data_IF_281120143176
#
_entry.id   IF_281120143176
#
_cell.length_a   1.000
_cell.length_b   1.000
_cell.length_c   1.000
_cell.angle_alpha   90.00
_cell.angle_beta   90.00
_cell.angle_gamma   90.00
#
_symmetry.space_group_name_H-M   'P 1'
#
loop_
_entity.id
_entity.type
_entity.pdbx_description
1 polymer ?
#
# COMPACT_ATOMS: atom_id res chain seq x y z
N UNK A 1 29.37 -25.43 10.69
CA UNK A 1 28.83 -24.68 11.90
C UNK A 1 28.67 -23.07 11.67
N UNK A 2 29.25 -21.99 10.85
CA UNK A 2 29.06 -21.19 10.74
C UNK A 2 27.88 -20.87 10.27
N UNK A 3 27.48 -21.51 8.99
CA UNK A 3 26.24 -21.25 7.81
C UNK A 3 24.74 -21.53 8.50
N UNK A 4 24.88 -22.26 9.53
CA UNK A 4 23.50 -22.74 10.44
C UNK A 4 23.19 -21.42 11.31
N UNK A 5 24.42 -20.34 11.58
CA UNK A 5 23.48 -19.61 12.24
C UNK A 5 23.12 -18.10 11.38
N UNK A 6 23.52 -18.06 10.11
CA UNK A 6 22.76 -17.10 9.26
C UNK A 6 21.21 -17.61 8.91
N UNK A 7 20.84 -18.73 8.89
CA UNK A 7 19.86 -19.19 8.55
C UNK A 7 18.52 -19.08 9.77
N UNK A 8 18.65 -18.78 11.26
CA UNK A 8 18.11 -19.13 12.19
C UNK A 8 17.37 -17.86 12.86
N UNK A 9 16.94 -17.03 11.71
CA UNK A 9 15.83 -16.04 12.18
C UNK A 9 15.46 -15.12 10.72
N UNK A 10 14.76 -15.54 9.85
CA UNK A 10 13.38 -15.35 9.27
C UNK A 10 12.54 -15.07 10.27
N UNK A 11 12.97 -13.67 11.10
CA UNK A 11 12.35 -12.62 11.59
C UNK A 11 10.62 -12.30 10.85
N UNK A 12 9.65 -13.16 11.13
CA UNK A 12 8.18 -12.50 10.66
C UNK A 12 8.16 -11.05 10.46
N UNK A 13 8.52 -10.37 9.31
CA UNK A 13 8.47 -9.17 9.14
C UNK A 13 7.02 -8.51 9.69
N UNK A 14 7.49 -7.30 10.25
CA UNK A 14 5.49 -7.34 11.18
C UNK A 14 4.52 -6.70 10.15
N UNK A 15 5.23 -6.15 8.51
CA UNK A 15 4.04 -5.63 8.08
C UNK A 15 3.40 -6.91 7.11
N UNK A 16 3.85 -8.21 6.91
CA UNK A 16 3.50 -8.87 6.78
C UNK A 16 2.72 -9.79 7.26
N UNK A 17 2.37 -9.78 8.29
CA UNK A 17 1.27 -10.48 9.07
C UNK A 17 -0.09 -9.89 8.69
N UNK A 18 -0.32 -11.17 7.78
CA UNK A 18 -2.02 -11.40 7.30
C UNK A 18 -2.39 -11.95 8.42
N UNK A 19 -3.06 -10.95 9.49
CA UNK A 19 -4.09 -11.07 10.25
C UNK A 19 -5.28 -10.79 9.31
N UNK A 20 -6.10 -12.02 9.26
CA UNK A 20 -7.25 -12.49 8.18
C UNK A 20 -7.61 -11.21 7.59
N UNK A 21 -7.47 -10.97 6.79
CA UNK A 21 -8.13 -9.45 5.74
C UNK A 21 -9.49 -9.92 6.44
N UNK A 22 -10.77 -8.66 6.70
CA UNK A 22 -12.42 -9.43 6.47
C UNK A 22 -12.56 -9.18 5.27
N UNK A 23 -13.94 -9.95 5.26
CA UNK A 23 -14.16 -9.87 3.57
C UNK A 23 -14.09 -8.68 2.87
N UNK A 24 -14.62 -7.60 3.63
CA UNK A 24 -15.29 -6.32 3.14
C UNK A 24 -13.36 -5.56 2.62
N UNK A 25 -12.20 -6.16 3.94
CA UNK A 25 -10.93 -5.23 2.54
C UNK A 25 -10.11 -6.26 1.73
N UNK A 26 -10.87 -7.42 1.40
CA UNK A 26 -10.45 -7.48 0.45
C UNK A 26 -11.55 -7.74 -0.60
N UNK A 27 -12.66 -7.15 -0.59
CA UNK A 27 -13.14 -6.71 -1.57
C UNK A 27 -12.71 -4.94 -2.28
N UNK A 28 -12.56 -4.29 -0.57
CA UNK A 28 -12.17 -3.07 -1.23
C UNK A 28 -10.33 -3.26 -1.44
N UNK A 29 -9.96 -4.30 -1.15
CA UNK A 29 -8.43 -3.99 -2.23
C UNK A 29 -8.19 -4.40 -3.79
N UNK A 30 -9.68 -5.47 -3.82
CA UNK A 30 -9.85 -5.66 -5.38
C UNK A 30 -9.87 -4.75 -6.28
N UNK A 31 -11.39 -3.79 -5.34
CA UNK A 31 -11.89 -2.37 -6.07
C UNK A 31 -10.67 -1.43 -6.07
N UNK A 32 -10.09 -1.21 -5.52
CA UNK A 32 -9.26 -0.16 -5.72
C UNK A 32 -8.14 -0.28 -6.68
N UNK A 33 -7.91 -1.63 -6.74
CA UNK A 33 -6.94 -2.26 -7.39
C UNK A 33 -7.22 -1.80 -9.15
N UNK A 34 -8.80 -2.14 -9.31
CA UNK A 34 -9.04 -2.05 -10.68
C UNK A 34 -9.22 -0.99 -10.80
N UNK A 35 -10.11 0.25 -9.85
CA UNK A 35 -9.96 1.06 -9.94
C UNK A 35 -8.98 2.79 -10.37
N UNK A 36 -8.07 1.85 -10.08
CA UNK A 36 -6.28 2.44 -10.49
C UNK A 36 -5.61 2.41 -11.88
N UNK A 37 -6.20 1.44 -12.25
CA UNK A 37 -5.73 1.40 -14.10
C UNK A 37 -6.49 2.16 -14.90
N UNK A 38 -6.08 2.34 -15.90
CA UNK A 38 -5.90 3.06 -16.84
C UNK A 38 -7.53 2.30 -17.92
N UNK A 39 -7.36 0.89 -18.28
CA UNK A 39 -8.53 0.30 -18.65
C UNK A 39 -10.20 0.98 -18.01
N UNK A 40 -10.06 1.13 -16.63
CA UNK A 40 -11.14 1.57 -16.04
C UNK A 40 -11.91 2.45 -16.58
N UNK A 41 -10.76 3.79 -16.42
CA UNK A 41 -11.76 5.06 -16.66
C UNK A 41 -12.06 4.75 -18.77
N UNK A 42 -11.45 4.46 -19.44
CA UNK A 42 -11.69 3.83 -20.98
C UNK A 42 -13.55 3.54 -20.94
N UNK A 43 -13.34 2.23 -19.66
CA UNK A 43 -14.63 1.93 -19.51
C UNK A 43 -15.43 2.76 -19.48
N UNK A 44 -15.52 3.40 -18.76
CA UNK A 44 -16.82 4.35 -18.32
C UNK A 44 -17.20 5.29 -19.03
N UNK A 45 -15.75 5.70 -19.89
CA UNK A 45 -16.03 6.42 -20.85
C UNK A 45 -16.72 5.79 -22.08
N UNK A 46 -16.40 4.45 -22.55
CA UNK A 46 -16.99 4.38 -23.33
C UNK A 46 -19.22 3.61 -23.16
N UNK A 47 -19.10 3.60 -21.74
CA UNK A 47 -20.18 2.97 -21.13
C UNK A 47 -21.25 4.58 -20.86
N UNK A 48 -20.61 5.78 -20.75
CA UNK A 48 -21.18 6.72 -21.20
C UNK A 48 -21.63 6.97 -22.13
N UNK A 49 -20.63 6.87 -23.52
CA UNK A 49 -20.62 7.21 -24.78
C UNK A 49 -21.93 6.22 -25.52
N UNK A 50 -21.77 5.50 -25.09
CA UNK A 50 -22.98 4.52 -25.19
C UNK A 50 -24.37 4.69 -25.11
N UNK A 51 -24.60 5.06 -23.81
CA UNK A 51 -25.70 5.62 -23.03
C UNK A 51 -26.23 7.12 -23.99
N UNK A 52 -25.35 7.70 -24.16
CA UNK A 52 -25.71 9.00 -25.14
C UNK A 52 -26.33 8.13 -26.48
N UNK A 53 -25.02 7.28 -27.12
CA UNK A 53 -26.12 6.93 -27.95
C UNK A 53 -27.40 6.26 -28.18
N UNK A 54 -27.19 5.35 -26.97
CA UNK A 54 -28.43 4.81 -27.01
C UNK A 54 -29.84 5.50 -26.81
N UNK A 55 -29.67 6.78 -26.13
CA UNK A 55 -30.54 8.03 -26.08
C UNK A 55 -31.04 8.90 -26.94
N UNK A 56 -30.07 9.16 -27.89
CA UNK A 56 -30.33 9.61 -29.68
C UNK A 56 -30.98 8.64 -30.22
N UNK A 57 -30.48 7.85 -29.70
CA UNK A 57 -31.11 6.49 -31.34
C UNK A 57 -32.37 6.25 -30.84
N UNK A 58 -32.73 6.32 -29.38
CA UNK A 58 -34.14 5.75 -29.21
C UNK A 58 -34.79 7.25 -28.69
N UNK A 59 -34.84 8.46 -29.29
CA UNK A 59 -35.59 9.26 -29.66
C UNK A 59 -36.94 9.50 -28.70
N UNK A 60 -38.07 8.04 -29.26
CA UNK A 60 -39.37 7.66 -29.26
C UNK A 60 -39.79 7.61 -27.78
N UNK A 61 -39.00 7.13 -26.99
CA UNK A 61 -39.27 6.70 -25.43
C UNK A 61 -39.33 8.09 -24.31
N UNK A 62 -38.20 8.68 -25.08
CA UNK A 62 -38.25 9.91 -24.10
C UNK A 62 -37.59 9.23 -22.49
N UNK A 63 -36.44 8.28 -22.40
CA UNK A 63 -36.39 7.88 -21.08
C UNK A 63 -35.55 8.26 -20.12
N UNK A 64 -34.52 9.14 -20.81
CA UNK A 64 -33.53 10.44 -19.80
C UNK A 64 -33.48 11.41 -21.10
N UNK A 65 -34.50 12.24 -20.78
CA UNK A 65 -34.37 14.17 -21.39
C UNK A 65 -33.15 14.70 -20.75
N UNK A 66 -32.65 15.42 -21.79
CA UNK A 66 -31.53 16.26 -21.69
C UNK A 66 -31.66 17.57 -20.01
N UNK A 67 -31.02 17.46 -18.95
CA UNK A 67 -29.62 17.08 -18.86
C UNK A 67 -30.13 15.52 -18.18
N UNK A 68 -29.49 14.19 -18.64
CA UNK A 68 -29.29 13.20 -18.23
C UNK A 68 -29.40 12.86 -16.51
N UNK A 69 -30.53 12.91 -16.07
CA UNK A 69 -30.85 12.69 -14.69
C UNK A 69 -30.54 11.52 -14.08
N UNK A 70 -30.43 10.22 -14.62
CA UNK A 70 -30.50 8.92 -13.85
C UNK A 70 -28.91 8.73 -13.88
N UNK A 71 -28.29 9.01 -15.47
CA UNK A 71 -26.60 8.99 -16.00
C UNK A 71 -25.96 9.81 -14.72
N UNK A 72 -26.15 11.27 -14.26
CA UNK A 72 -26.04 12.40 -13.17
C UNK A 72 -25.92 11.81 -11.88
N UNK A 73 -26.55 11.31 -11.49
CA UNK A 73 -27.18 10.46 -9.79
C UNK A 73 -26.25 9.37 -10.22
N UNK A 74 -26.37 8.29 -10.50
CA UNK A 74 -25.33 7.52 -10.77
C UNK A 74 -23.79 7.58 -11.08
N UNK A 75 -23.31 8.76 -11.87
CA UNK A 75 -22.42 8.58 -11.38
C UNK A 75 -22.01 9.73 -10.29
N UNK A 76 -22.70 10.27 -9.77
CA UNK A 76 -22.41 10.88 -8.61
C UNK A 76 -22.43 10.22 -7.52
N UNK A 77 -23.19 8.93 -7.42
CA UNK A 77 -23.32 8.35 -6.20
C UNK A 77 -21.64 6.99 -6.34
N UNK A 78 -21.54 7.29 -7.78
CA UNK A 78 -20.32 6.32 -7.75
C UNK A 78 -19.11 7.38 -7.15
N UNK A 79 -19.04 8.95 -7.51
CA UNK A 79 -18.10 9.45 -7.15
C UNK A 79 -17.77 9.76 -5.25
N UNK A 80 -18.98 9.97 -4.93
CA UNK A 80 -19.24 9.92 -3.51
C UNK A 80 -18.64 8.76 -2.36
N UNK A 81 -18.97 7.38 -3.92
CA UNK A 81 -18.39 5.92 -2.82
C UNK A 81 -16.32 5.81 -2.66
N UNK A 82 -15.98 6.95 -3.84
CA UNK A 82 -14.24 6.94 -3.91
C UNK A 82 -14.43 7.33 -2.75
N UNK A 83 -14.26 8.64 -2.63
CA UNK A 83 -13.64 8.91 -1.54
C UNK A 83 -13.34 8.03 -0.10
N UNK A 84 -14.31 7.78 0.58
CA UNK A 84 -14.49 6.95 1.48
C UNK A 84 -13.24 5.78 1.51
N UNK A 85 -13.44 4.60 0.29
CA UNK A 85 -12.36 3.77 -0.13
C UNK A 85 -11.06 4.24 -0.26
N UNK A 86 -11.29 5.33 -0.94
CA UNK A 86 -9.49 5.69 -1.04
C UNK A 86 -9.04 6.17 0.08
N UNK A 87 -9.79 6.70 1.11
CA UNK A 87 -9.69 7.18 2.67
C UNK A 87 -9.29 5.89 3.37
N UNK A 88 -9.71 4.78 3.30
CA UNK A 88 -9.73 3.62 3.95
C UNK A 88 -8.51 2.90 3.51
N UNK A 89 -7.86 2.76 2.27
CA UNK A 89 -6.71 2.17 1.44
C UNK A 89 -5.70 3.43 2.19
N UNK A 90 -5.99 4.55 2.50
CA UNK A 90 -4.66 5.21 2.97
C UNK A 90 -4.12 4.70 4.05
N UNK A 91 -5.34 5.03 4.98
CA UNK A 91 -5.28 4.45 6.60
C UNK A 91 -4.80 3.37 6.46
N UNK A 92 -4.83 2.33 5.61
CA UNK A 92 -4.12 1.35 6.08
C UNK A 92 -2.54 1.11 5.62
N UNK A 93 -2.67 2.35 4.39
CA UNK A 93 -1.67 2.17 4.22
C UNK A 93 -0.42 3.38 4.68
N UNK A 94 -0.75 3.80 5.63
CA UNK A 94 -0.30 5.04 6.55
C UNK A 94 0.22 4.19 8.14
N UNK A 95 -0.65 2.99 8.22
CA UNK A 95 -0.81 2.15 9.28
C UNK A 95 0.93 0.95 9.15
N UNK A 96 0.49 0.87 8.12
CA UNK A 96 2.04 -0.07 7.23
C UNK A 96 3.31 0.38 7.68
N UNK A 97 3.22 1.77 6.73
CA UNK A 97 3.78 2.39 7.19
C UNK A 97 5.10 3.00 8.15
N UNK A 98 3.89 3.21 9.46
CA UNK A 98 4.11 3.85 10.69
C UNK A 98 4.57 2.02 11.38
N UNK A 99 4.80 1.34 11.20
CA UNK A 99 4.84 -0.04 11.71
C UNK A 99 6.04 0.24 11.06
N UNK A 100 6.09 -0.12 10.05
CA UNK A 100 8.04 -0.05 8.81
C UNK A 100 8.54 0.91 9.63
N UNK A 101 8.04 1.89 9.60
CA UNK A 101 9.26 2.90 10.45
C UNK A 101 9.63 2.82 11.73
N UNK A 102 8.89 2.03 12.56
CA UNK A 102 9.02 1.59 14.05
C UNK A 102 9.99 0.64 13.65
N UNK A 103 9.68 -0.46 13.11
CA UNK A 103 10.85 -1.70 12.64
C UNK A 103 11.93 -1.11 12.22
N UNK A 104 12.44 -0.48 11.43
CA UNK A 104 13.60 0.06 10.59
C UNK A 104 14.14 0.91 12.05
N UNK A 105 13.41 1.90 12.73
CA UNK A 105 14.02 2.31 13.82
C UNK A 105 14.88 1.52 14.83
N UNK A 106 14.10 0.50 15.31
CA UNK A 106 14.63 -0.90 15.94
C UNK A 106 16.20 -1.64 15.58
N UNK A 107 15.64 -1.67 14.49
CA UNK A 107 16.80 -2.47 13.66
C UNK A 107 18.39 -1.57 13.64
N UNK A 108 18.11 -0.22 13.34
CA UNK A 108 19.00 0.85 13.28
C UNK A 108 19.69 0.99 14.44
N UNK A 109 18.70 0.90 15.46
CA UNK A 109 19.34 1.49 16.92
C UNK A 109 20.15 -0.12 17.41
N UNK A 110 19.85 -0.89 17.04
CA UNK A 110 20.50 -2.44 17.14
C UNK A 110 21.79 -2.15 16.22
N UNK A 111 21.45 -2.44 15.49
CA UNK A 111 23.44 -1.89 14.23
C UNK A 111 24.25 -0.58 14.76
N UNK A 112 23.43 0.38 15.78
CA UNK A 112 24.71 1.06 15.88
C UNK A 112 25.04 1.00 17.43
N UNK A 113 24.33 0.01 18.30
CA UNK A 113 24.89 -0.98 18.86
C UNK A 113 25.76 -1.68 18.83
N UNK A 114 25.83 -2.51 17.70
CA UNK A 114 26.54 -3.70 17.40
C UNK A 114 28.12 -2.80 16.88
N UNK A 115 27.76 -1.85 15.73
CA UNK A 115 28.89 -1.25 15.33
C UNK A 115 29.57 -0.56 16.62
N UNK A 116 29.24 -0.14 17.80
CA UNK A 116 29.46 0.62 18.84
C UNK A 116 30.35 -0.58 19.22
N UNK A 117 30.15 -1.78 19.36
CA UNK A 117 30.96 -3.02 20.39
C UNK A 117 31.98 -3.02 19.83
N UNK A 118 31.81 -3.50 17.88
CA UNK A 118 32.84 -3.88 17.27
C UNK A 118 33.68 -3.09 17.58
N UNK A 119 33.59 -1.39 17.37
CA UNK A 119 34.69 -0.57 17.49
C UNK A 119 35.47 -0.38 18.65
N UNK A 120 34.49 -0.48 19.93
CA UNK A 120 35.39 -0.79 21.16
C UNK A 120 36.49 -1.97 20.96
N UNK A 121 35.90 -3.18 20.57
CA UNK A 121 37.15 -4.54 20.58
C UNK A 121 37.80 -4.15 19.97
N UNK A 122 37.94 -3.31 18.31
CA UNK A 122 39.04 -2.72 17.31
C UNK A 122 39.73 -1.89 17.89
N UNK A 123 39.27 -0.61 18.92
CA UNK A 123 40.11 -0.13 19.86
C UNK A 123 41.26 -0.61 20.75
N UNK A 124 40.36 -1.36 21.51
CA UNK A 124 41.17 -2.52 22.34
C UNK A 124 42.35 -3.28 21.91
N UNK A 125 42.14 -4.10 20.96
CA UNK A 125 42.81 -4.81 19.62
C UNK A 125 44.10 -3.68 19.30
N UNK A 126 44.30 -2.47 18.90
CA UNK A 126 44.88 -1.45 18.59
C UNK A 126 45.61 -0.94 19.84
N UNK A 127 45.01 -0.96 20.47
CA UNK A 127 45.61 -0.65 22.29
C UNK A 127 46.89 -1.50 22.89
N UNK A 128 46.59 -3.35 22.53
CA UNK A 128 47.46 -4.14 22.78
C UNK A 128 48.50 -4.27 21.43
N UNK A 129 48.28 -4.52 20.46
CA UNK A 129 49.96 -4.02 19.02
C UNK A 129 50.26 -3.21 19.55
N UNK A 130 50.06 -2.07 20.06
CA UNK A 130 50.94 -0.68 20.13
C UNK A 130 51.60 -1.07 21.69
N UNK A 131 51.19 -2.15 22.56
CA UNK A 131 51.73 -2.40 23.93
C UNK A 131 52.95 -3.32 23.38
N UNK A 132 52.74 -4.26 22.35
CA UNK A 132 53.68 -5.36 22.26
C UNK A 132 54.64 -4.67 20.90
N UNK A 133 54.76 -3.35 20.55
CA UNK A 133 55.91 -2.81 19.86
C UNK A 133 56.76 -1.74 20.65
N UNK A 134 56.39 -1.59 21.95
CA UNK A 134 57.51 -1.03 22.71
C UNK A 134 57.74 -2.25 23.58
#
# INVERSE_FOLDING_TARGET
MFDSLLHKKKGKHPVFNRKELTLGQRLADKVTHYCGTWHFIITVFIIIGLWIGANVYFLFIRWDPYPFILLNFVLSCIAAMQAPIILMSQNRESYRDRIRSEYDYAVNRKSEHEISALTKEIQSLKRLIYKLKK
#
